data_IF_153631827364
#
_entry.id   IF_153631827364
#
_cell.length_a   1.000
_cell.length_b   1.000
_cell.length_c   1.000
_cell.angle_alpha   90.00
_cell.angle_beta   90.00
_cell.angle_gamma   90.00
#
_symmetry.space_group_name_H-M   'P 1'
#
loop_
_entity.id
_entity.type
_entity.pdbx_description
1 polymer ?
#
# COMPACT_ATOMS: atom_id res chain seq x y z
N UNK A 1 -14.38 -3.27 3.28
CA UNK A 1 -14.34 -3.14 2.49
C UNK A 1 -15.29 -1.63 2.30
N UNK A 2 -13.83 -0.54 1.40
CA UNK A 2 -14.27 0.70 1.19
C UNK A 2 -15.01 0.61 0.39
N UNK A 3 -16.40 0.87 0.72
CA UNK A 3 -17.22 0.91 -0.70
C UNK A 3 -17.31 2.12 -1.72
N UNK A 4 -16.11 3.14 -2.00
CA UNK A 4 -15.58 3.97 -2.76
C UNK A 4 -15.03 2.45 -4.06
N UNK A 5 -14.79 1.94 -3.46
CA UNK A 5 -13.83 0.41 -4.45
C UNK A 5 -14.28 -0.37 -4.63
N UNK A 6 -15.82 -0.38 -4.78
CA UNK A 6 -16.91 -1.18 -5.47
C UNK A 6 -17.39 -1.29 -6.64
N UNK A 7 -17.33 0.52 -7.46
CA UNK A 7 -17.55 -0.10 -8.63
C UNK A 7 -16.55 -0.53 -9.56
N UNK A 8 -15.64 -0.27 -9.92
CA UNK A 8 -14.52 -0.72 -10.74
C UNK A 8 -14.78 -2.10 -10.81
N UNK A 9 -14.84 -3.06 -9.62
CA UNK A 9 -14.64 -4.21 -9.48
C UNK A 9 -16.13 -4.43 -10.23
N UNK A 10 -17.22 -4.33 -9.41
CA UNK A 10 -18.21 -4.49 -9.93
C UNK A 10 -18.60 -4.45 -11.63
N UNK A 11 -17.87 -2.99 -12.00
CA UNK A 11 -18.12 -3.22 -13.14
C UNK A 11 -17.00 -4.14 -13.77
N UNK A 12 -16.29 -4.65 -13.70
CA UNK A 12 -15.31 -5.88 -13.89
C UNK A 12 -16.14 -7.33 -14.30
N UNK A 13 -16.97 -7.27 -12.81
CA UNK A 13 -17.82 -8.62 -12.79
C UNK A 13 -18.88 -8.69 -13.86
N UNK A 14 -19.57 -7.12 -14.02
CA UNK A 14 -20.88 -7.51 -14.70
C UNK A 14 -20.55 -7.22 -16.35
N UNK A 15 -19.22 -7.52 -16.97
CA UNK A 15 -18.54 -7.52 -18.16
C UNK A 15 -18.67 -8.69 -18.42
N UNK A 16 -19.03 -9.53 -19.50
CA UNK A 16 -19.01 -10.94 -19.46
C UNK A 16 -17.88 -10.59 -20.69
N UNK A 17 -17.19 -11.47 -20.28
CA UNK A 17 -15.70 -11.45 -21.57
C UNK A 17 -16.62 -12.70 -21.90
N UNK A 18 -16.41 -12.34 -23.35
CA UNK A 18 -16.91 -13.69 -24.65
C UNK A 18 -15.31 -14.08 -25.26
N UNK A 19 -14.60 -14.21 -25.02
CA UNK A 19 -13.01 -14.02 -25.83
C UNK A 19 -12.14 -15.00 -25.05
N UNK A 20 -12.12 -16.44 -25.42
CA UNK A 20 -11.88 -17.78 -24.99
C UNK A 20 -10.56 -17.56 -24.64
N UNK A 21 -9.55 -16.70 -25.43
CA UNK A 21 -8.14 -16.41 -24.98
C UNK A 21 -7.76 -15.15 -23.76
N UNK A 22 -8.83 -14.56 -23.69
CA UNK A 22 -8.77 -13.22 -22.45
C UNK A 22 -9.61 -14.65 -20.98
N UNK A 23 -10.08 -15.13 -21.40
CA UNK A 23 -10.96 -15.83 -20.04
C UNK A 23 -9.63 -17.05 -19.63
N UNK A 24 -8.99 -17.80 -20.59
CA UNK A 24 -8.13 -18.89 -20.50
C UNK A 24 -6.92 -18.20 -19.40
N UNK A 25 -6.50 -16.84 -19.93
CA UNK A 25 -4.95 -15.42 -19.71
C UNK A 25 -5.81 -15.24 -18.53
N UNK A 26 -6.83 -14.93 -17.62
CA UNK A 26 -7.21 -14.76 -16.49
C UNK A 26 -7.33 -16.38 -15.43
N UNK A 27 -7.94 -17.39 -15.88
CA UNK A 27 -7.71 -18.41 -15.35
C UNK A 27 -6.05 -19.21 -15.28
N UNK A 28 -5.41 -18.97 -16.15
CA UNK A 28 -3.93 -19.07 -15.34
C UNK A 28 -2.92 -18.48 -14.53
N UNK A 29 -3.33 -16.69 -14.25
CA UNK A 29 -3.17 -16.20 -13.26
C UNK A 29 -4.05 -16.55 -12.10
N UNK A 30 -4.96 -17.23 -12.16
CA UNK A 30 -5.88 -17.35 -10.61
C UNK A 30 -5.13 -19.02 -10.29
N UNK A 31 -5.31 -19.51 -11.22
CA UNK A 31 -4.26 -21.40 -10.62
C UNK A 31 -3.04 -20.76 -9.72
N UNK A 32 -2.10 -20.00 -11.09
CA UNK A 32 -0.71 -19.82 -10.07
C UNK A 32 -0.31 -19.13 -9.09
N UNK A 33 -1.67 -18.26 -8.51
CA UNK A 33 -2.25 -17.40 -7.25
C UNK A 33 -2.34 -18.56 -6.13
N UNK A 34 -3.85 -19.45 -7.02
CA UNK A 34 -4.32 -20.05 -5.60
C UNK A 34 -2.79 -21.40 -5.66
N UNK A 35 -2.16 -21.98 -6.68
CA UNK A 35 -1.48 -23.18 -6.33
C UNK A 35 -0.26 -22.61 -5.31
N UNK A 36 0.26 -20.86 -5.19
CA UNK A 36 1.32 -20.25 -4.92
C UNK A 36 0.82 -19.60 -3.81
N UNK A 37 0.78 -20.01 -2.30
CA UNK A 37 0.79 -19.21 -1.24
C UNK A 37 1.73 -17.96 -0.86
N UNK A 38 3.21 -18.12 -0.92
CA UNK A 38 3.95 -16.93 -0.93
C UNK A 38 3.48 -15.28 -2.01
N UNK A 39 2.97 -15.99 -3.22
CA UNK A 39 2.81 -15.36 -4.07
C UNK A 39 1.30 -14.78 -3.70
N UNK A 40 0.73 -15.38 -3.28
CA UNK A 40 -0.70 -14.93 -2.95
C UNK A 40 -0.64 -13.69 -1.64
N UNK A 41 -0.10 -14.42 -0.70
CA UNK A 41 0.29 -13.47 0.23
C UNK A 41 1.37 -12.22 0.06
N UNK A 42 2.25 -12.30 -1.11
CA UNK A 42 2.44 -11.04 -1.45
C UNK A 42 1.58 -10.46 -1.98
N UNK A 43 0.57 -10.73 -3.08
CA UNK A 43 -0.32 -9.93 -3.71
C UNK A 43 -0.94 -9.09 -2.75
N UNK A 44 -1.61 -10.03 -1.32
CA UNK A 44 -2.53 -9.07 -0.05
C UNK A 44 -1.41 -8.28 0.21
N UNK A 45 -0.30 -8.63 0.61
CA UNK A 45 0.16 -7.56 1.11
C UNK A 45 0.82 -6.08 0.58
N UNK A 46 0.62 -6.12 -0.88
CA UNK A 46 0.86 -5.13 -2.06
C UNK A 46 -0.50 -4.12 -2.10
N UNK A 47 -1.30 -4.66 -1.69
CA UNK A 47 -2.90 -3.80 -1.33
C UNK A 47 -2.29 -2.66 -0.90
N UNK A 48 -1.90 -2.55 0.10
CA UNK A 48 -2.11 -1.51 1.04
C UNK A 48 -0.70 -0.46 0.86
N UNK A 49 0.05 -0.68 0.52
CA UNK A 49 1.51 -0.35 -0.36
C UNK A 49 1.11 0.25 -1.29
N UNK A 50 0.35 -0.30 -2.51
CA UNK A 50 -0.14 0.53 -3.67
C UNK A 50 -0.89 1.31 -3.31
N UNK A 51 -2.18 1.39 -2.40
CA UNK A 51 -2.54 2.31 -1.60
C UNK A 51 -1.97 3.47 -1.10
N UNK A 52 -0.83 3.44 -0.12
CA UNK A 52 -0.22 4.58 -0.16
C UNK A 52 0.47 5.52 -0.82
N UNK A 53 0.99 3.94 -1.85
CA UNK A 53 1.90 4.95 -3.55
C UNK A 53 0.75 5.62 -4.03
N UNK A 54 -0.23 4.72 -4.38
CA UNK A 54 -1.61 5.53 -5.38
C UNK A 54 -1.81 7.00 -4.43
N UNK A 55 -1.88 7.31 -3.40
CA UNK A 55 -1.74 8.60 -2.93
C UNK A 55 -1.33 9.45 -2.93
N UNK A 56 0.11 9.42 -2.91
CA UNK A 56 1.75 10.21 -3.10
C UNK A 56 1.81 10.37 -4.66
N UNK A 57 1.37 9.62 -5.81
CA UNK A 57 1.29 9.71 -7.19
C UNK A 57 0.12 11.01 -7.45
N UNK A 58 -1.17 10.61 -6.93
CA UNK A 58 -2.29 11.21 -6.93
C UNK A 58 -2.17 12.69 -6.03
N UNK A 59 -1.08 13.12 -6.09
CA UNK A 59 -1.04 14.69 -5.51
C UNK A 59 -1.94 15.68 -5.62
N UNK A 60 -2.88 15.90 -4.58
CA UNK A 60 -3.49 17.15 -4.60
C UNK A 60 -2.99 18.14 -5.24
N UNK A 61 -3.64 18.81 -6.00
CA UNK A 61 -3.45 19.86 -7.13
C UNK A 61 -3.47 20.91 -5.32
N UNK A 62 -2.54 21.49 -4.88
CA UNK A 62 -2.16 22.79 -4.02
C UNK A 62 -1.59 23.86 -4.71
N UNK A 63 -1.79 24.80 -4.92
CA UNK A 63 -1.02 25.94 -5.65
C UNK A 63 0.31 26.63 -4.87
N UNK A 64 0.03 26.12 -3.68
CA UNK A 64 1.06 26.66 -2.15
C UNK A 64 1.91 25.50 -1.54
N UNK A 65 2.11 24.48 -2.65
CA UNK A 65 3.10 23.33 -1.59
C UNK A 65 4.78 24.27 -1.54
N UNK A 66 5.40 24.26 -0.90
CA UNK A 66 6.58 24.54 -0.37
C UNK A 66 7.62 23.44 -0.94
N UNK A 67 8.51 23.78 -1.48
CA UNK A 67 9.98 22.53 -1.79
C UNK A 67 10.18 21.76 -0.83
N UNK A 68 10.12 22.14 0.45
CA UNK A 68 9.88 20.53 1.40
C UNK A 68 9.10 19.76 1.64
N UNK A 69 7.44 20.19 1.57
CA UNK A 69 6.31 19.45 1.42
C UNK A 69 6.63 18.54 0.22
N UNK A 70 7.04 19.02 -1.33
CA UNK A 70 7.73 17.95 -1.93
C UNK A 70 8.46 17.20 -1.87
N UNK A 71 9.68 17.32 -1.69
CA UNK A 71 10.75 16.79 -1.13
C UNK A 71 10.32 15.68 -0.73
N UNK A 72 9.43 16.03 0.63
CA UNK A 72 9.16 14.51 1.68
C UNK A 72 8.27 14.01 0.61
N UNK A 73 7.15 14.03 0.11
CA UNK A 73 6.42 13.89 -0.60
C UNK A 73 6.94 12.67 -1.70
N UNK A 74 7.36 13.22 -2.28
CA UNK A 74 8.42 13.13 -3.38
C UNK A 74 8.94 11.78 -2.58
N UNK A 75 9.76 11.76 -1.72
CA UNK A 75 11.04 10.57 -1.00
C UNK A 75 9.73 9.56 -0.36
N UNK A 76 8.47 9.51 -0.04
CA UNK A 76 7.64 8.83 0.47
C UNK A 76 6.94 8.17 -0.54
N UNK A 77 7.01 8.35 -1.69
CA UNK A 77 6.66 7.98 -3.31
C UNK A 77 7.60 6.83 -3.82
N UNK A 78 8.68 7.65 -3.36
CA UNK A 78 9.94 6.38 -4.10
C UNK A 78 9.87 5.23 -2.88
N UNK A 79 10.34 5.39 -1.88
CA UNK A 79 9.48 4.21 -0.59
C UNK A 79 8.90 3.32 -0.64
N UNK A 80 7.54 4.23 -1.07
CA UNK A 80 6.37 2.79 -1.28
C UNK A 80 6.97 1.78 -2.68
N UNK A 81 6.93 3.25 -4.08
CA UNK A 81 7.67 2.23 -4.96
C UNK A 81 8.91 1.22 -4.79
N UNK A 82 9.64 1.83 -3.74
CA UNK A 82 11.19 0.70 -3.62
C UNK A 82 10.67 -0.70 -2.72
N UNK A 83 9.46 -0.41 -2.01
CA UNK A 83 8.84 -1.63 -1.39
C UNK A 83 7.87 -2.43 -2.25
N UNK A 84 7.03 -2.30 -3.02
CA UNK A 84 6.47 -2.96 -4.52
C UNK A 84 7.50 -3.40 -5.49
N UNK A 85 8.52 -3.42 -5.16
CA UNK A 85 9.13 -3.89 -5.95
C UNK A 85 10.21 -4.87 -5.32
N UNK A 86 10.69 -4.58 -4.21
CA UNK A 86 11.39 -6.07 -3.29
C UNK A 86 10.26 -6.50 -2.68
N UNK A 87 8.94 -6.49 -2.64
CA UNK A 87 8.02 -7.62 -2.05
C UNK A 87 7.95 -8.64 -3.13
N UNK A 88 7.16 -7.93 -5.06
CA UNK A 88 7.62 -8.68 -6.10
C UNK A 88 8.55 -9.30 -5.98
N UNK A 89 9.99 -9.43 -5.84
CA UNK A 89 11.22 -9.60 -6.11
C UNK A 89 11.52 -10.99 -5.60
N UNK A 90 11.27 -10.66 -3.87
CA UNK A 90 11.03 -11.49 -3.05
C UNK A 90 10.11 -12.86 -3.33
N UNK A 91 8.67 -12.77 -3.76
CA UNK A 91 8.06 -13.18 -3.83
C UNK A 91 8.14 -14.28 -5.15
N UNK A 92 8.71 -13.76 -6.24
CA UNK A 92 9.48 -14.66 -8.02
C UNK A 92 10.61 -15.07 -7.63
N UNK A 93 10.97 -14.92 -6.45
CA UNK A 93 12.66 -15.48 -6.00
C UNK A 93 12.46 -16.61 -5.27
N UNK A 94 11.30 -16.75 -5.04
CA UNK A 94 10.85 -17.95 -3.71
C UNK A 94 11.24 -17.78 -2.36
N UNK A 95 11.41 -16.11 -1.90
CA UNK A 95 11.86 -15.65 -0.30
C UNK A 95 11.35 -15.29 -0.08
N UNK A 96 9.89 -14.74 -0.19
CA UNK A 96 8.49 -14.07 0.12
C UNK A 96 7.97 -14.78 1.60
N UNK A 97 8.42 -14.12 2.69
CA UNK A 97 7.77 -15.25 4.08
C UNK A 97 8.88 -15.49 4.62
N UNK A 98 9.82 -15.70 4.42
CA UNK A 98 10.95 -16.78 5.41
C UNK A 98 10.87 -15.65 6.13
N UNK A 99 11.19 -15.90 7.77
CA UNK A 99 11.50 -15.32 8.75
C UNK A 99 13.63 -14.92 8.01
N UNK A 100 14.31 -14.02 8.89
CA UNK A 100 15.61 -13.41 8.97
C UNK A 100 16.51 -15.20 9.39
N UNK A 101 15.82 -15.75 9.73
CA UNK A 101 16.45 -17.47 10.38
C UNK A 101 16.69 -18.43 8.69
N UNK A 102 16.16 -17.93 7.83
CA UNK A 102 15.98 -19.29 7.32
C UNK A 102 15.18 -20.23 7.24
N UNK A 103 14.32 -20.12 8.35
CA UNK A 103 12.96 -20.92 9.05
C UNK A 103 11.63 -20.64 8.05
N UNK A 104 11.27 -21.89 6.87
CA UNK A 104 10.34 -21.27 6.30
C UNK A 104 9.01 -21.42 7.65
N UNK A 105 8.24 -20.53 7.51
CA UNK A 105 6.99 -20.77 8.62
C UNK A 105 5.98 -21.64 7.99
N UNK A 106 6.05 -22.23 7.03
CA UNK A 106 5.45 -22.89 6.30
C UNK A 106 5.78 -23.63 5.44
N UNK A 107 6.32 -24.99 5.47
CA UNK A 107 7.25 -26.20 4.58
C UNK A 107 6.97 -26.33 3.32
N UNK A 108 6.68 -25.17 2.42
CA UNK A 108 7.30 -24.91 0.75
C UNK A 108 8.70 -25.07 1.07
N UNK A 109 8.96 -25.84 0.40
CA UNK A 109 10.67 -26.33 -0.33
C UNK A 109 10.89 -24.52 -0.95
N UNK A 110 11.36 -24.12 -0.79
CA UNK A 110 12.43 -22.90 -1.92
C UNK A 110 12.60 -23.58 -3.21
N UNK A 111 12.09 -23.94 -4.22
CA UNK A 111 12.29 -24.04 -5.21
C UNK A 111 11.87 -22.91 -5.85
N UNK A 112 12.19 -22.63 -7.73
CA UNK A 112 11.50 -21.89 -8.35
C UNK A 112 10.50 -21.68 -9.02
N UNK A 113 9.45 -20.80 -8.56
CA UNK A 113 8.51 -20.73 -8.69
C UNK A 113 8.00 -20.82 -10.06
N UNK A 114 7.22 -21.94 -10.48
CA UNK A 114 6.94 -22.06 -11.99
C UNK A 114 6.05 -21.65 -12.23
N UNK A 115 5.22 -20.52 -13.00
CA UNK A 115 4.11 -19.73 -13.68
C UNK A 115 4.08 -20.40 -15.13
N UNK A 116 2.67 -20.56 -14.89
CA UNK A 116 1.69 -21.26 -16.22
C UNK A 116 1.30 -19.47 -17.09
N UNK A 117 0.70 -18.57 -15.74
CA UNK A 117 0.37 -17.79 -16.07
C UNK A 117 1.66 -16.71 -17.21
N UNK A 118 0.91 -16.13 -18.43
CA UNK A 118 2.27 -15.19 -19.19
C UNK A 118 2.01 -13.74 -18.56
N UNK A 119 0.76 -13.32 -17.84
CA UNK A 119 0.77 -12.28 -17.10
C UNK A 119 1.97 -12.28 -16.64
N UNK A 120 1.59 -13.09 -14.84
CA UNK A 120 2.61 -13.60 -14.08
C UNK A 120 4.54 -13.52 -14.36
N UNK A 121 4.69 -13.94 -15.92
CA UNK A 121 6.31 -14.13 -16.08
C UNK A 121 6.36 -13.14 -16.97
N UNK A 122 5.59 -12.35 -17.36
CA UNK A 122 5.69 -10.67 -17.80
C UNK A 122 6.21 -9.89 -16.62
N UNK A 123 4.90 -10.09 -15.92
CA UNK A 123 5.22 -9.38 -14.54
C UNK A 123 6.59 -9.40 -13.67
N UNK A 124 7.36 -11.15 -13.35
CA UNK A 124 8.44 -11.81 -13.08
C UNK A 124 9.61 -10.74 -13.92
N UNK A 125 9.28 -10.77 -14.87
CA UNK A 125 10.11 -10.07 -15.94
C UNK A 125 10.53 -8.67 -15.78
N UNK A 126 9.56 -8.31 -15.81
CA UNK A 126 9.71 -6.46 -15.13
C UNK A 126 10.30 -6.32 -13.95
N UNK A 127 10.10 -6.72 -12.87
CA UNK A 127 10.53 -6.54 -11.46
C UNK A 127 11.79 -7.33 -11.87
N UNK A 128 12.15 -7.92 -12.48
CA UNK A 128 13.88 -8.48 -12.80
C UNK A 128 14.77 -6.85 -13.44
N UNK A 129 13.80 -6.39 -14.30
CA UNK A 129 14.51 -5.75 -14.83
C UNK A 129 14.39 -4.19 -13.92
N UNK A 130 13.81 -4.17 -12.94
CA UNK A 130 13.80 -2.89 -12.38
C UNK A 130 14.67 -3.12 -11.41
N UNK A 131 14.71 -4.64 -10.54
CA UNK A 131 15.83 -4.97 -9.63
C UNK A 131 17.05 -4.07 -10.08
N UNK A 132 17.75 -5.15 -11.59
CA UNK A 132 18.69 -4.57 -12.15
C UNK A 132 18.69 -3.33 -12.71
N UNK A 133 17.72 -2.33 -12.33
CA UNK A 133 18.34 -0.71 -13.06
C UNK A 133 19.18 -0.12 -12.02
N UNK A 134 20.29 0.49 -12.37
CA UNK A 134 20.91 1.14 -11.67
C UNK A 134 20.73 1.79 -10.70
N UNK A 135 19.39 2.99 -11.09
CA UNK A 135 18.88 3.81 -10.67
C UNK A 135 18.28 3.87 -9.15
N UNK A 136 17.68 2.22 -9.76
CA UNK A 136 16.83 1.77 -8.41
C UNK A 136 17.99 0.91 -7.46
N UNK A 137 19.40 0.35 -8.03
CA UNK A 137 19.94 0.20 -7.12
C UNK A 137 20.49 1.07 -6.19
N UNK A 138 20.99 2.37 -6.82
CA UNK A 138 21.11 3.34 -5.77
C UNK A 138 20.72 4.20 -4.82
N UNK A 139 19.07 4.07 -5.54
CA UNK A 139 18.17 4.39 -4.74
C UNK A 139 17.83 3.56 -3.06
N UNK A 140 18.05 2.22 -3.10
CA UNK A 140 17.98 1.52 -2.10
C UNK A 140 18.97 1.36 -1.22
N UNK A 141 20.70 1.48 -1.32
CA UNK A 141 21.46 2.04 -0.51
C UNK A 141 21.19 3.43 -0.19
N UNK A 142 20.58 4.59 -0.97
CA UNK A 142 20.87 5.86 -0.38
C UNK A 142 18.96 6.01 0.92
N UNK A 143 18.19 5.53 0.27
CA UNK A 143 16.55 5.80 0.52
C UNK A 143 16.48 5.83 2.46
N UNK A 144 17.51 4.96 2.88
CA UNK A 144 17.87 4.76 3.95
C UNK A 144 17.79 5.68 5.12
N UNK A 145 19.11 6.80 4.55
CA UNK A 145 19.62 7.79 4.81
C UNK A 145 19.28 9.05 4.89
N UNK A 146 18.39 8.97 3.40
CA UNK A 146 17.62 9.90 3.09
C UNK A 146 15.67 9.95 4.02
N UNK A 147 15.43 8.72 3.71
CA UNK A 147 14.49 8.91 5.37
C UNK A 147 14.76 9.32 6.59
N UNK A 148 16.04 8.49 7.47
CA UNK A 148 16.17 8.92 8.74
C UNK A 148 16.12 10.84 8.35
N UNK A 149 16.84 11.06 7.42
CA UNK A 149 17.50 12.60 7.48
C UNK A 149 15.41 12.94 7.79
N UNK A 150 14.82 12.98 7.13
CA UNK A 150 13.13 13.54 6.97
C UNK A 150 12.85 13.12 8.68
N UNK A 151 13.27 11.90 8.85
CA UNK A 151 12.17 11.56 10.27
C UNK A 151 12.55 11.88 11.83
N UNK A 152 13.99 12.29 11.28
CA UNK A 152 14.30 13.36 12.42
C UNK A 152 13.43 14.41 12.87
N UNK A 153 13.19 15.09 11.78
CA UNK A 153 12.67 16.10 11.89
C UNK A 153 11.01 16.08 12.67
N UNK A 154 11.15 16.35 13.41
CA UNK A 154 9.56 15.91 14.57
C UNK A 154 9.19 17.16 15.02
N UNK A 155 9.90 17.98 15.41
CA UNK A 155 9.56 19.31 16.44
C UNK A 155 10.38 20.50 15.58
N UNK A 156 10.26 21.70 15.54
CA UNK A 156 10.46 22.84 16.10
C UNK A 156 10.40 23.98 17.32
N UNK A 157 11.38 24.16 17.77
CA UNK A 157 11.51 24.88 19.03
C UNK A 157 11.53 26.59 18.14
N UNK A 158 10.15 27.45 18.44
CA UNK A 158 10.30 28.88 18.28
C UNK A 158 9.99 30.11 19.52
N UNK A 159 11.36 30.07 19.47
CA UNK A 159 11.22 31.68 20.92
C UNK A 159 10.33 32.69 20.23
N UNK A 160 9.52 33.24 21.42
CA UNK A 160 8.25 34.87 20.50
C UNK A 160 9.56 35.56 21.89
N UNK A 161 9.20 36.93 21.29
CA UNK A 161 10.18 37.65 21.97
C UNK A 161 8.95 38.74 22.20
N UNK A 162 8.93 39.44 23.77
CA UNK A 162 7.78 40.54 24.01
C UNK A 162 8.55 42.15 23.73
N UNK A 163 7.17 42.69 23.29
CA UNK A 163 7.71 44.33 23.86
C UNK A 163 7.57 44.54 25.04
N UNK A 164 8.12 45.91 25.33
CA UNK A 164 7.77 46.69 26.65
C UNK A 164 6.19 46.76 27.21
N UNK A 165 4.93 46.03 26.01
CA UNK A 165 3.87 46.22 26.67
C UNK A 165 3.54 44.77 26.79
N UNK A 166 4.10 43.79 26.73
CA UNK A 166 4.42 42.27 26.73
C UNK A 166 3.46 41.16 25.54
N UNK A 167 3.74 42.21 24.51
CA UNK A 167 2.94 41.82 23.22
C UNK A 167 4.18 41.34 22.06
N UNK A 168 3.27 39.82 21.37
CA UNK A 168 4.50 39.37 20.72
C UNK A 168 4.95 40.30 19.99
N UNK A 169 5.80 40.49 19.62
CA UNK A 169 7.19 41.68 18.10
C UNK A 169 7.78 40.64 17.48
N UNK A 170 8.30 39.71 17.63
CA UNK A 170 9.17 38.90 17.05
C UNK A 170 9.12 37.38 17.24
N UNK A 171 9.66 36.41 16.64
CA UNK A 171 9.31 35.15 16.90
C UNK A 171 10.82 34.50 15.79
N UNK A 172 11.26 33.68 16.80
CA UNK A 172 12.69 33.50 16.13
C UNK A 172 12.89 31.69 16.19
N UNK A 173 12.88 30.96 14.86
CA UNK A 173 13.47 29.53 15.19
C UNK A 173 14.92 28.97 16.12
N UNK A 174 14.48 28.41 17.24
CA UNK A 174 15.61 28.27 17.74
C UNK A 174 16.29 26.51 17.47
N UNK A 175 15.10 25.61 17.20
CA UNK A 175 15.66 24.53 17.02
C UNK A 175 15.12 23.55 16.15
N UNK A 176 16.13 22.69 15.13
CA UNK A 176 14.67 21.37 14.75
C UNK A 176 14.79 20.06 15.43
N UNK A 177 14.09 19.79 16.10
CA UNK A 177 14.16 18.71 17.18
C UNK A 177 13.53 17.44 16.40
N UNK A 178 14.24 15.92 17.14
CA UNK A 178 13.98 14.93 16.72
C UNK A 178 13.03 14.42 17.76
N UNK A 179 12.07 14.62 18.57
CA UNK A 179 11.18 14.69 19.22
C UNK A 179 9.81 15.39 18.97
N UNK A 180 9.27 14.74 19.01
CA UNK A 180 7.50 15.39 19.06
C UNK A 180 7.66 15.96 20.85
N UNK A 181 6.77 17.51 20.57
CA UNK A 181 6.26 17.82 22.09
C UNK A 181 5.02 17.50 22.10
N UNK A 182 4.75 17.34 23.92
CA UNK A 182 3.40 16.57 24.17
C UNK A 182 2.94 17.78 24.88
N UNK A 183 1.33 18.39 24.61
CA UNK A 183 0.77 19.13 25.20
C UNK A 183 0.47 18.59 26.97
N UNK A 184 1.32 19.05 27.47
CA UNK A 184 1.05 18.51 29.35
C UNK A 184 -0.09 18.80 30.00
N UNK A 185 -0.64 17.64 30.78
CA UNK A 185 -1.28 18.00 32.03
C UNK A 185 -0.97 18.49 33.24
N UNK A 186 -1.87 19.38 33.98
CA UNK A 186 -0.82 19.36 34.92
C UNK A 186 -0.02 18.90 36.03
N UNK A 187 -0.22 17.27 35.76
CA UNK A 187 0.75 16.71 36.44
C UNK A 187 2.18 16.48 36.31
N UNK A 188 2.14 16.71 34.91
CA UNK A 188 3.36 16.44 34.06
C UNK A 188 4.66 17.17 34.60
N UNK A 189 4.21 18.92 34.89
CA UNK A 189 4.87 19.95 35.23
C UNK A 189 5.67 19.47 36.47
N UNK A 190 4.97 18.73 37.57
CA UNK A 190 6.38 18.20 38.67
C UNK A 190 7.20 17.20 38.30
N UNK A 191 7.27 16.49 37.18
CA UNK A 191 8.20 15.17 37.07
C UNK A 191 9.05 15.62 35.36
N UNK A 192 8.64 16.55 35.37
CA UNK A 192 9.18 16.75 33.39
C UNK A 192 10.75 16.65 33.50
N UNK A 193 11.60 16.18 33.49
CA UNK A 193 12.95 16.33 32.96
C UNK A 193 13.26 16.60 31.73
N UNK A 194 12.45 16.39 30.81
CA UNK A 194 12.76 16.03 29.30
C UNK A 194 12.60 17.32 28.50
N UNK A 195 12.23 18.32 28.87
CA UNK A 195 12.20 19.74 27.97
C UNK A 195 11.14 19.75 26.99
N UNK A 196 10.26 18.54 26.75
CA UNK A 196 9.29 18.34 25.79
C UNK A 196 7.95 18.02 26.17
N UNK A 197 7.84 18.85 27.23
CA UNK A 197 6.27 19.11 27.71
C UNK A 197 6.58 21.11 28.00
N UNK A 198 5.21 21.15 27.02
CA UNK A 198 4.43 22.16 27.20
C UNK A 198 3.88 22.85 28.40
N UNK A 199 3.72 24.32 28.60
CA UNK A 199 3.13 24.18 29.66
C UNK A 199 1.56 24.38 29.53
N UNK A 200 1.44 25.07 28.32
CA UNK A 200 -0.49 24.50 27.56
C UNK A 200 -0.66 24.42 26.13
N UNK A 201 -0.95 23.97 25.69
CA UNK A 201 -1.66 23.68 24.54
C UNK A 201 -2.12 25.16 24.11
N UNK A 202 -1.59 25.81 22.89
CA UNK A 202 -1.94 26.83 22.35
C UNK A 202 -3.07 26.42 21.13
N UNK A 203 -2.58 25.60 20.18
CA UNK A 203 -3.89 25.44 19.04
C UNK A 203 -3.41 24.06 18.60
N UNK A 204 -4.21 23.28 18.37
CA UNK A 204 -4.34 21.91 17.45
C UNK A 204 -4.32 22.56 15.99
N UNK A 205 -3.79 21.95 15.08
CA UNK A 205 -3.91 22.03 13.77
C UNK A 205 -4.88 20.77 13.13
N UNK A 206 -5.36 20.08 13.58
CA UNK A 206 -6.09 18.73 13.90
C UNK A 206 -7.42 18.97 13.09
N UNK A 207 -8.30 19.59 12.67
CA UNK A 207 -9.10 20.22 11.89
C UNK A 207 -9.35 20.82 11.18
N UNK A 208 -8.71 21.06 10.03
CA UNK A 208 -9.05 21.73 9.32
C UNK A 208 -8.45 22.28 8.10
N UNK A 209 -7.26 22.52 8.57
CA UNK A 209 -6.32 23.24 7.65
C UNK A 209 -6.02 24.61 8.40
N UNK A 210 -4.24 24.86 7.47
CA UNK A 210 -3.62 26.01 8.71
C UNK A 210 -4.59 27.60 7.74
N UNK A 211 -5.71 27.61 6.99
CA UNK A 211 -6.56 28.94 6.85
C UNK A 211 -7.55 29.46 8.83
N UNK A 212 -6.89 28.39 9.51
CA UNK A 212 -8.21 28.81 10.81
C UNK A 212 -7.33 30.10 11.61
N UNK A 213 -6.70 30.80 10.99
CA UNK A 213 -5.55 31.41 12.54
C UNK A 213 -5.09 32.53 11.61
N UNK A 214 -5.15 33.30 10.52
CA UNK A 214 -4.38 34.56 9.32
C UNK A 214 -3.26 34.95 10.60
N UNK A 215 -2.83 34.95 11.65
CA UNK A 215 -1.34 35.56 13.11
C UNK A 215 -0.53 34.82 12.92
N UNK A 216 -1.37 33.07 12.22
CA UNK A 216 0.31 31.90 12.16
C UNK A 216 0.44 32.11 10.87
N UNK A 217 -0.42 32.02 9.63
CA UNK A 217 0.28 32.34 8.32
C UNK A 217 1.62 32.87 7.94
N UNK A 218 1.83 33.88 8.50
CA UNK A 218 3.08 34.63 7.90
C UNK A 218 4.63 33.49 8.67
N UNK A 219 4.58 33.27 9.92
CA UNK A 219 4.94 32.80 10.57
C UNK A 219 5.43 30.79 9.92
N UNK A 220 4.54 30.39 9.96
CA UNK A 220 4.53 29.37 8.94
C UNK A 220 5.25 29.35 7.38
N UNK A 221 4.86 30.71 7.31
CA UNK A 221 5.42 30.96 5.63
C UNK A 221 7.41 30.49 6.09
N UNK A 222 7.73 31.43 7.05
CA UNK A 222 9.06 31.27 7.58
C UNK A 222 9.40 30.48 7.74
N UNK A 223 8.97 29.42 8.52
CA UNK A 223 9.30 28.30 9.17
C UNK A 223 9.34 27.28 7.95
N UNK A 224 8.59 27.74 6.40
CA UNK A 224 8.29 26.76 5.50
C UNK A 224 9.92 26.98 4.64
N UNK A 225 10.49 28.43 4.47
CA UNK A 225 11.91 29.01 3.72
C UNK A 225 13.05 28.42 5.00
N UNK A 226 12.91 28.31 6.13
CA UNK A 226 14.03 27.44 6.77
C UNK A 226 13.95 26.20 6.34
N UNK A 227 13.09 25.74 6.93
CA UNK A 227 12.54 24.27 6.53
C UNK A 227 13.26 23.52 5.33
N UNK A 228 13.00 24.43 3.85
CA UNK A 228 13.42 24.19 2.92
C UNK A 228 15.10 24.33 2.78
N UNK A 229 15.67 25.20 3.14
CA UNK A 229 16.95 25.27 3.30
C UNK A 229 17.83 23.15 4.02
N UNK A 230 16.93 22.92 5.07
CA UNK A 230 17.28 21.76 5.79
C UNK A 230 16.95 20.53 4.65
N UNK A 231 16.11 20.52 3.92
CA UNK A 231 15.66 19.35 2.97
C UNK A 231 16.52 19.66 1.71
N UNK A 232 17.39 20.60 1.11
CA UNK A 232 18.08 20.82 0.09
C UNK A 232 19.06 19.59 -0.60
N UNK A 233 19.78 19.29 0.75
CA UNK A 233 20.41 18.17 0.27
C UNK A 233 19.49 16.89 0.38
N UNK A 234 18.54 16.49 0.55
CA UNK A 234 17.50 15.72 0.24
C UNK A 234 16.93 15.77 -1.31
N UNK A 235 16.30 16.66 -1.15
CA UNK A 235 15.75 17.18 -2.87
C UNK A 235 17.07 17.34 -4.04
N UNK A 236 18.23 17.65 -3.76
CA UNK A 236 19.37 17.71 -4.85
C UNK A 236 19.29 16.01 -5.18
N UNK A 237 19.34 14.70 -4.22
CA UNK A 237 19.68 13.56 -4.07
C UNK A 237 18.21 12.99 -4.78
N UNK A 238 17.11 13.06 -4.43
CA UNK A 238 15.84 12.82 -5.32
C UNK A 238 16.30 13.23 -7.03
N UNK A 239 16.77 14.04 -7.27
CA UNK A 239 16.73 14.89 -9.03
C UNK A 239 17.62 13.38 -9.81
N UNK A 240 18.11 12.50 -8.83
CA UNK A 240 18.79 11.21 -9.60
C UNK A 240 17.66 10.39 -9.66
N UNK A 241 16.38 10.23 -9.31
CA UNK A 241 15.41 9.19 -9.25
C UNK A 241 14.14 9.57 -10.17
N UNK A 242 14.16 11.18 -10.93
CA UNK A 242 13.62 11.45 -11.26
C UNK A 242 12.95 9.90 -12.55
N UNK A 243 13.17 9.22 -13.18
CA UNK A 243 13.27 8.08 -13.84
C UNK A 243 12.11 7.24 -13.37
N UNK A 244 12.03 7.06 -12.02
CA UNK A 244 11.52 6.06 -11.32
C UNK A 244 10.12 6.80 -10.78
N UNK A 245 9.27 5.58 -11.37
CA UNK A 245 7.91 5.89 -11.04
C UNK A 245 6.94 5.00 -10.82
N UNK A 246 5.82 5.45 -9.62
CA UNK A 246 5.17 4.04 -9.28
C UNK A 246 3.94 4.21 -10.23
N UNK A 247 3.01 4.64 -11.05
CA UNK A 247 2.23 4.66 -12.03
C UNK A 247 1.87 3.36 -12.11
N UNK A 248 2.67 2.67 -12.17
CA UNK A 248 2.41 1.32 -13.12
C UNK A 248 1.82 0.41 -11.93
N UNK A 249 2.01 0.33 -10.91
CA UNK A 249 1.77 -0.36 -9.95
C UNK A 249 0.39 0.05 -9.39
N UNK A 250 0.13 1.23 -9.32
CA UNK A 250 -1.26 1.99 -9.31
C UNK A 250 -2.58 1.75 -10.47
N UNK A 251 -1.54 1.13 -11.44
CA UNK A 251 -2.69 0.44 -12.51
C UNK A 251 -3.18 -0.53 -12.17
N UNK A 252 -2.12 -1.36 -11.81
CA UNK A 252 -2.16 -2.56 -11.32
C UNK A 252 -3.18 -3.66 -10.17
N UNK A 253 -3.46 -2.15 -9.45
CA UNK A 253 -4.12 -2.32 -8.07
C UNK A 253 -5.65 -3.09 -8.06
N UNK A 254 -6.30 -2.86 -9.11
CA UNK A 254 -7.72 -2.99 -8.96
C UNK A 254 -7.96 -4.58 -9.43
N UNK A 255 -6.93 -4.84 -10.30
CA UNK A 255 -6.43 -6.07 -10.55
C UNK A 255 -5.97 -7.06 -9.88
N UNK A 256 -4.94 -6.42 -8.98
CA UNK A 256 -4.36 -7.29 -8.00
C UNK A 256 -5.38 -7.43 -6.77
N UNK A 257 -6.37 -6.44 -6.36
CA UNK A 257 -7.86 -6.65 -5.88
C UNK A 257 -8.93 -7.85 -5.77
N UNK A 258 -8.88 -7.54 -7.04
CA UNK A 258 -10.04 -8.69 -8.01
C UNK A 258 -9.40 -10.20 -7.53
N UNK A 259 -7.92 -10.52 -7.90
CA UNK A 259 -7.17 -11.98 -7.56
C UNK A 259 -7.30 -12.12 -6.12
N UNK A 260 -7.07 -10.89 -5.34
CA UNK A 260 -6.69 -10.97 -3.74
C UNK A 260 -8.07 -12.05 -3.20
N UNK A 261 -9.24 -11.29 -4.01
CA UNK A 261 -10.96 -11.77 -3.34
C UNK A 261 -11.31 -13.02 -4.29
N UNK A 262 -10.57 -13.28 -5.26
CA UNK A 262 -11.11 -14.56 -6.47
C UNK A 262 -10.09 -15.64 -5.33
N UNK A 263 -8.83 -15.60 -4.92
CA UNK A 263 -8.14 -16.43 -4.26
C UNK A 263 -8.57 -16.93 -2.73
N UNK A 264 -8.96 -15.85 -2.07
CA UNK A 264 -9.57 -15.82 -0.97
C UNK A 264 -11.36 -16.68 -1.48
N UNK A 265 -11.63 -16.36 -2.15
CA UNK A 265 -13.17 -16.56 -2.81
C UNK A 265 -12.94 -18.48 -2.88
N UNK A 266 -11.79 -18.71 -3.26
CA UNK A 266 -11.53 -19.75 -3.70
C UNK A 266 -11.30 -20.95 -2.54
N UNK A 267 -10.36 -20.90 -1.47
CA UNK A 267 -9.81 -21.22 -0.51
C UNK A 267 -10.70 -20.96 0.53
N UNK A 268 -11.95 -20.14 0.60
CA UNK A 268 -13.11 -20.22 1.22
C UNK A 268 -13.66 -21.44 1.32
N UNK A 269 -13.90 -21.91 -0.61
CA UNK A 269 -15.12 -22.77 -1.15
C UNK A 269 -14.64 -23.89 -0.10
N UNK A 270 -12.67 -24.05 -0.55
CA UNK A 270 -12.41 -25.58 -0.64
C UNK A 270 -12.23 -25.72 0.51
N UNK A 271 -12.13 -24.95 1.83
CA UNK A 271 -12.36 -25.10 3.51
C UNK A 271 -13.14 -25.57 3.92
N UNK A 272 -14.07 -25.19 3.24
CA UNK A 272 -15.62 -26.05 3.49
C UNK A 272 -15.93 -27.33 2.58
N UNK A 273 -15.12 -27.72 1.91
CA UNK A 273 -16.06 -29.34 1.34
C UNK A 273 -16.53 -28.60 0.18
N UNK A 274 -16.16 -27.57 -0.96
CA UNK A 274 -16.70 -26.96 -1.87
C UNK A 274 -15.58 -27.22 -3.08
N UNK A 275 -15.70 -28.13 -3.65
CA UNK A 275 -14.47 -27.95 -4.75
C UNK A 275 -15.05 -26.99 -6.07
N UNK A 276 -14.05 -26.39 -6.35
CA UNK A 276 -14.00 -25.62 -7.47
C UNK A 276 -13.13 -26.26 -8.68
N UNK A 277 -13.45 -26.30 -9.46
CA UNK A 277 -12.51 -27.03 -11.01
C UNK A 277 -12.47 -25.75 -12.35
N UNK A 278 -11.53 -25.63 -12.59
CA UNK A 278 -11.31 -24.61 -13.59
C UNK A 278 -12.39 -25.04 -15.00
N UNK A 279 -13.36 -24.18 -15.79
CA UNK A 279 -13.99 -24.98 -16.81
C UNK A 279 -12.77 -25.20 -17.91
N UNK A 280 -13.47 -25.81 -18.72
CA UNK A 280 -13.11 -25.98 -20.09
C UNK A 280 -13.59 -25.38 -21.19
N UNK A 281 -12.59 -24.26 -21.70
CA UNK A 281 -13.55 -23.10 -22.77
C UNK A 281 -13.61 -24.04 -23.96
N UNK A 282 -14.74 -23.74 -24.31
CA UNK A 282 -14.85 -24.84 -25.78
C UNK A 282 -15.06 -23.30 -26.76
N UNK A 283 -14.68 -23.58 -28.15
CA UNK A 283 -14.52 -22.30 -28.97
C UNK A 283 -16.13 -21.99 -29.25
N UNK A 284 -16.17 -20.62 -29.37
CA UNK A 284 -17.42 -19.74 -29.73
C UNK A 284 -18.11 -20.53 -30.77
N UNK A 285 -19.68 -20.50 -30.68
CA UNK A 285 -20.64 -21.41 -31.76
C UNK A 285 -20.93 -23.13 -31.44
N UNK A 286 -19.77 -23.51 -30.35
CA UNK A 286 -20.40 -24.89 -30.45
C UNK A 286 -21.25 -24.69 -29.62
N UNK A 287 -21.76 -23.92 -28.74
CA UNK A 287 -23.72 -23.97 -28.17
C UNK A 287 -23.83 -25.47 -26.93
N UNK A 288 -22.20 -26.09 -26.47
CA UNK A 288 -22.42 -27.00 -25.68
C UNK A 288 -22.22 -26.46 -24.26
N UNK A 289 -23.30 -26.43 -23.53
CA UNK A 289 -22.96 -26.35 -22.31
C UNK A 289 -22.97 -27.70 -21.08
N UNK A 290 -21.99 -28.19 -20.34
CA UNK A 290 -22.37 -29.22 -19.92
C UNK A 290 -21.76 -29.11 -17.98
N UNK A 291 -22.30 -29.39 -16.56
CA UNK A 291 -21.85 -28.78 -15.68
C UNK A 291 -22.26 -30.19 -14.87
N UNK A 292 -20.76 -30.70 -14.25
CA UNK A 292 -21.30 -31.86 -12.79
C UNK A 292 -21.17 -31.19 -11.35
N UNK A 293 -21.99 -31.64 -10.57
CA UNK A 293 -22.08 -31.00 -9.56
C UNK A 293 -21.99 -30.15 -9.12
N UNK A 294 -23.02 -29.12 -9.81
CA UNK A 294 -23.29 -27.69 -9.58
C UNK A 294 -24.07 -27.15 -8.24
N UNK A 295 -23.41 -26.20 -7.45
CA UNK A 295 -24.29 -25.65 -6.86
C UNK A 295 -24.00 -24.41 -6.56
N UNK A 296 -24.89 -23.42 -5.60
CA UNK A 296 -24.87 -22.19 -5.59
C UNK A 296 -24.10 -21.65 -4.57
N UNK A 297 -23.28 -20.77 -4.70
CA UNK A 297 -22.02 -20.24 -4.55
C UNK A 297 -22.39 -19.18 -3.03
N UNK A 298 -24.26 -18.73 -3.47
CA UNK A 298 -24.66 -17.32 -2.59
C UNK A 298 -25.25 -18.19 -1.04
N UNK A 299 -25.77 -19.59 -1.69
CA UNK A 299 -26.17 -20.32 -0.36
C UNK A 299 -24.79 -21.36 0.15
N UNK A 300 -23.81 -21.43 -0.72
CA UNK A 300 -22.46 -21.85 -0.07
C UNK A 300 -22.07 -20.73 1.10
N UNK A 301 -22.02 -19.68 1.09
CA UNK A 301 -21.42 -18.64 2.02
C UNK A 301 -22.13 -18.33 2.99
N UNK A 302 -23.91 -18.54 2.93
CA UNK A 302 -24.30 -18.11 4.03
C UNK A 302 -24.71 -19.21 4.97
N UNK A 303 -24.81 -20.63 4.17
CA UNK A 303 -24.89 -21.80 5.06
C UNK A 303 -23.18 -22.21 5.62
N UNK A 304 -22.15 -21.74 5.40
CA UNK A 304 -20.99 -21.65 5.65
C UNK A 304 -20.48 -21.01 6.51
N UNK A 305 -21.31 -19.95 7.06
CA UNK A 305 -21.05 -18.73 7.89
C UNK A 305 -21.87 -19.54 9.26
N UNK A 306 -22.34 -20.30 9.04
CA UNK A 306 -23.35 -20.94 9.99
C UNK A 306 -23.01 -22.27 10.90
N UNK A 307 -22.22 -23.16 9.83
CA UNK A 307 -21.80 -24.38 9.93
C UNK A 307 -20.13 -24.41 10.64
N UNK A 308 -19.37 -24.55 11.07
CA UNK A 308 -18.66 -24.53 12.35
C UNK A 308 -18.21 -26.12 12.20
N UNK A 309 -17.95 -26.31 11.25
CA UNK A 309 -17.29 -28.00 10.92
C UNK A 309 -18.51 -28.89 10.65
N UNK A 310 -19.64 -28.58 9.86
CA UNK A 310 -20.62 -29.20 9.91
C UNK A 310 -20.38 -29.25 8.09
N UNK A 311 -20.63 -30.59 7.25
CA UNK A 311 -20.70 -30.50 5.97
C UNK A 311 -21.70 -30.07 5.78
N UNK A 312 -21.83 -29.35 4.28
CA UNK A 312 -22.96 -28.94 3.66
C UNK A 312 -24.04 -29.35 3.32
N UNK A 313 -25.28 -28.97 3.66
CA UNK A 313 -26.54 -29.62 3.57
C UNK A 313 -26.68 -30.03 2.28
N UNK A 314 -27.50 -31.14 1.89
CA UNK A 314 -27.96 -31.62 0.11
C UNK A 314 -28.64 -31.16 -0.75
N UNK A 315 -28.93 -29.67 0.15
CA UNK A 315 -29.61 -28.62 -0.94
C UNK A 315 -28.95 -27.57 -1.68
N UNK A 316 -27.64 -27.72 -1.27
CA UNK A 316 -26.82 -26.85 -2.16
C UNK A 316 -25.65 -27.45 -3.22
N UNK A 317 -25.95 -28.92 -3.47
CA UNK A 317 -25.59 -29.28 -4.47
C UNK A 317 -26.63 -29.58 -5.33
N UNK A 318 -26.65 -28.82 -6.50
CA UNK A 318 -27.08 -28.88 -7.53
C UNK A 318 -27.42 -30.16 -8.45
N UNK A 319 -28.41 -31.11 -9.19
CA UNK A 319 -28.07 -31.55 -10.19
C UNK A 319 -27.02 -31.66 -11.59
N UNK A 320 -26.57 -32.89 -11.80
CA UNK A 320 -25.81 -32.41 -13.47
C UNK A 320 -27.14 -32.23 -14.52
N UNK A 321 -26.12 -31.18 -15.00
CA UNK A 321 -26.88 -30.00 -15.99
C UNK A 321 -26.03 -31.16 -18.27
#
# INVERSE_FOLDING_TARGET
VDKSREGPLRDLLLEPCRDPAVIEYRLDVLDDLVGNEALSRCFEDLVPVIGALSYFISRPEHDDWSPFQETVWRLRELEHYAECVKKLDAAFSGGYGKAADGSVADGSAAGEIVLRSDALKRLRALTTRLTADPAFMRLLERLPELLETIDRIKSVTIGVNLNGALQPCEAVLLTVGSKSFTGSGLYDKLIGRDGTHGIAPLHSADTGGFAANPLMVPLFRDLAMVMNRTVQPVAAALKEFVSLNGRMFVRLRDEILFYVGAVRLVRFLNSRGMPMVRPLIEPPGAGRFSVRGLYNIDLAIRFGREADGASLPSRVVGSDL
#
